data_IF_351135856051
#
_entry.id   IF_351135856051
#
_cell.length_a   1.000
_cell.length_b   1.000
_cell.length_c   1.000
_cell.angle_alpha   90.00
_cell.angle_beta   90.00
_cell.angle_gamma   90.00
#
_symmetry.space_group_name_H-M   'P 1'
#
loop_
_entity.id
_entity.type
_entity.pdbx_description
1 polymer ?
#
# COMPACT_ATOMS: atom_id res chain seq x y z
N UNK A 1 16.48 -4.41 -19.38
CA UNK A 1 15.25 -3.61 -18.42
C UNK A 1 14.46 -3.94 -19.22
N UNK A 2 13.13 -4.38 -19.63
CA UNK A 2 11.77 -4.09 -20.52
C UNK A 2 10.61 -4.94 -19.62
N UNK A 3 9.90 -3.68 -19.42
CA UNK A 3 8.65 -3.95 -18.66
C UNK A 3 7.36 -4.88 -19.73
N UNK A 4 6.53 -5.63 -19.32
CA UNK A 4 5.25 -6.22 -20.58
C UNK A 4 4.43 -6.40 -19.41
N UNK A 5 3.18 -6.78 -20.60
CA UNK A 5 1.76 -6.71 -19.71
C UNK A 5 1.51 -5.92 -18.94
N UNK A 6 1.63 -4.57 -19.85
CA UNK A 6 0.86 -3.67 -19.32
C UNK A 6 -0.58 -3.67 -18.63
N UNK A 7 -0.99 -3.12 -17.43
CA UNK A 7 -2.27 -3.10 -16.32
C UNK A 7 -3.15 -1.91 -16.41
N UNK A 8 -2.56 -1.23 -17.52
CA UNK A 8 -2.88 0.16 -17.54
C UNK A 8 -2.39 1.54 -16.96
N UNK A 9 -2.26 2.75 -17.11
CA UNK A 9 -1.93 3.87 -16.46
C UNK A 9 -0.43 3.60 -16.03
N UNK A 10 0.35 3.23 -16.78
CA UNK A 10 1.95 3.19 -17.30
C UNK A 10 2.35 1.78 -15.73
N UNK A 11 1.71 0.89 -15.74
CA UNK A 11 2.01 -0.04 -14.91
C UNK A 11 1.58 -1.25 -15.32
N UNK A 12 2.87 -2.30 -14.96
CA UNK A 12 3.12 -3.62 -15.52
C UNK A 12 3.20 -4.79 -14.86
N UNK A 13 2.52 -6.01 -15.27
CA UNK A 13 2.56 -7.05 -14.33
C UNK A 13 4.00 -8.11 -14.87
N UNK A 14 4.26 -7.85 -15.24
CA UNK A 14 6.24 -8.45 -15.61
C UNK A 14 7.13 -7.55 -16.22
N UNK A 15 8.47 -8.16 -15.86
CA UNK A 15 9.56 -7.45 -16.05
C UNK A 15 10.75 -8.47 -16.42
N UNK A 16 11.35 -8.19 -17.89
CA UNK A 16 12.23 -9.04 -18.14
C UNK A 16 13.58 -8.61 -17.84
N UNK A 17 14.62 -8.44 -16.83
CA UNK A 17 15.76 -8.13 -16.01
C UNK A 17 16.65 -8.81 -16.98
N UNK A 18 18.18 -8.28 -17.21
CA UNK A 18 19.37 -8.54 -18.08
C UNK A 18 20.10 -7.88 -17.58
N UNK A 19 21.17 -8.22 -16.44
CA UNK A 19 22.15 -7.99 -15.83
C UNK A 19 23.30 -7.79 -16.43
N UNK A 20 24.46 -6.96 -16.34
CA UNK A 20 25.64 -6.67 -16.68
C UNK A 20 26.48 -8.13 -17.26
N UNK A 21 26.57 -9.23 -15.76
CA UNK A 21 27.06 -10.26 -16.31
C UNK A 21 26.38 -11.46 -17.90
N UNK A 22 25.50 -10.64 -18.34
CA UNK A 22 24.95 -11.70 -18.60
C UNK A 22 23.27 -12.64 -18.34
N UNK A 23 23.50 -12.12 -17.57
CA UNK A 23 22.17 -13.29 -16.61
C UNK A 23 20.62 -12.44 -16.51
N UNK A 24 19.66 -13.54 -16.74
CA UNK A 24 18.41 -12.65 -17.58
C UNK A 24 17.46 -13.89 -16.26
N UNK A 25 16.71 -12.68 -16.17
CA UNK A 25 15.12 -13.67 -14.79
C UNK A 25 13.92 -12.55 -15.78
N UNK A 26 12.85 -13.21 -15.57
CA UNK A 26 11.46 -12.39 -15.44
C UNK A 26 11.27 -12.19 -14.01
N UNK A 27 10.89 -11.40 -13.24
CA UNK A 27 9.98 -11.35 -12.60
C UNK A 27 8.86 -10.97 -12.65
N UNK A 28 7.40 -10.97 -11.45
CA UNK A 28 5.79 -11.28 -11.97
C UNK A 28 5.54 -12.29 -12.80
N UNK A 29 4.63 -12.96 -12.39
CA UNK A 29 4.01 -13.95 -12.98
C UNK A 29 2.65 -14.53 -12.44
N UNK A 30 2.02 -13.64 -11.55
CA UNK A 30 0.63 -13.62 -10.62
C UNK A 30 0.02 -12.33 -11.37
N UNK A 31 -1.31 -12.57 -11.45
CA UNK A 31 -2.48 -11.95 -11.97
C UNK A 31 -2.51 -10.88 -10.68
N UNK A 32 -1.74 -10.64 -9.62
CA UNK A 32 -1.73 -9.76 -8.70
C UNK A 32 -0.56 -8.45 -8.92
N UNK A 33 0.30 -9.18 -9.89
CA UNK A 33 1.82 -7.83 -9.88
C UNK A 33 1.56 -6.83 -10.26
N UNK A 34 0.63 -6.02 -10.48
CA UNK A 34 0.99 -4.75 -11.14
C UNK A 34 1.33 -3.64 -10.62
N UNK A 35 2.62 -3.42 -11.08
CA UNK A 35 3.53 -2.26 -10.80
C UNK A 35 4.21 -1.07 -11.64
N UNK A 36 4.11 -0.07 -11.01
CA UNK A 36 4.90 1.00 -11.91
C UNK A 36 6.10 0.75 -12.50
N UNK A 37 6.90 1.43 -13.67
CA UNK A 37 8.12 0.81 -14.50
C UNK A 37 9.09 1.67 -13.46
N UNK A 38 8.80 2.06 -12.24
CA UNK A 38 9.83 2.56 -11.87
C UNK A 38 10.01 1.20 -10.32
N UNK A 39 9.16 0.88 -9.82
CA UNK A 39 9.40 0.23 -8.71
C UNK A 39 9.70 -1.15 -9.12
N UNK A 40 9.29 -1.48 -10.96
CA UNK A 40 10.20 -2.58 -11.74
C UNK A 40 11.35 -2.46 -11.57
N UNK A 41 11.93 -1.60 -12.07
CA UNK A 41 13.08 -1.11 -11.85
C UNK A 41 14.29 -0.97 -10.56
N UNK A 42 13.38 -0.73 -9.43
CA UNK A 42 13.95 -1.30 -8.46
C UNK A 42 14.50 -2.71 -8.12
N UNK A 43 12.87 -3.67 -8.41
CA UNK A 43 13.32 -4.75 -8.38
C UNK A 43 14.24 -5.38 -9.30
N UNK A 44 14.26 -4.83 -10.43
CA UNK A 44 15.31 -5.51 -11.21
C UNK A 44 16.93 -5.23 -10.88
N UNK A 45 16.99 -4.04 -10.47
CA UNK A 45 18.13 -3.54 -9.40
C UNK A 45 18.62 -4.22 -8.46
N UNK A 46 17.86 -5.03 -7.44
CA UNK A 46 18.10 -5.48 -6.51
C UNK A 46 18.19 -6.95 -6.96
N UNK A 47 17.32 -7.57 -7.99
CA UNK A 47 17.90 -9.14 -9.05
C UNK A 47 19.34 -9.45 -8.68
N UNK A 48 19.47 -7.93 -10.02
CA UNK A 48 20.71 -7.87 -10.50
C UNK A 48 22.13 -8.20 -9.00
N UNK A 49 22.04 -6.97 -8.16
CA UNK A 49 23.16 -6.34 -6.78
C UNK A 49 23.02 -7.99 -6.01
N UNK A 50 21.69 -8.97 -5.83
CA UNK A 50 22.09 -10.13 -4.92
C UNK A 50 22.14 -11.02 -5.66
N UNK A 51 22.63 -10.81 -6.80
CA UNK A 51 23.30 -12.05 -8.08
C UNK A 51 24.69 -11.79 -7.54
N UNK A 52 25.26 -10.36 -7.58
CA UNK A 52 26.73 -9.70 -7.23
C UNK A 52 27.29 -10.01 -6.11
N UNK A 53 26.22 -9.82 -5.17
CA UNK A 53 26.84 -10.20 -3.50
C UNK A 53 26.84 -11.63 -3.42
N UNK A 54 26.34 -13.11 -3.99
CA UNK A 54 26.23 -13.70 -3.64
C UNK A 54 27.76 -15.20 -4.19
N UNK A 55 28.07 -14.27 -5.05
CA UNK A 55 29.67 -14.96 -5.77
C UNK A 55 30.86 -14.75 -4.77
N UNK A 56 30.62 -14.30 -3.52
CA UNK A 56 31.97 -14.71 -2.63
C UNK A 56 32.17 -16.24 -2.06
N UNK A 57 32.35 -17.23 -3.00
CA UNK A 57 32.73 -18.21 -2.31
C UNK A 57 34.61 -17.96 -1.72
N UNK A 58 34.47 -18.17 -0.21
CA UNK A 58 35.68 -17.99 0.01
C UNK A 58 36.75 -19.02 0.16
N UNK A 59 37.55 -19.21 -0.55
CA UNK A 59 38.81 -19.92 -0.15
C UNK A 59 38.87 -21.30 -1.36
N UNK A 60 39.49 -20.76 -2.14
CA UNK A 60 40.40 -21.68 -3.20
C UNK A 60 41.95 -20.72 -3.79
N UNK A 61 42.44 -21.43 -2.93
CA UNK A 61 44.27 -21.10 -3.32
C UNK A 61 44.56 -21.63 -4.35
N UNK A 62 44.88 -20.83 -5.60
CA UNK A 62 45.49 -21.13 -6.63
C UNK A 62 46.70 -20.84 -6.68
N UNK A 63 47.57 -21.91 -6.74
CA UNK A 63 48.78 -22.46 -7.30
C UNK A 63 48.42 -22.95 -8.45
N UNK A 64 49.95 -21.84 -8.94
CA UNK A 64 49.24 -22.03 -10.78
C UNK A 64 50.03 -23.40 -10.98
N UNK A 65 49.52 -23.87 -12.58
CA UNK A 65 49.75 -24.70 -13.27
C UNK A 65 49.09 -24.28 -14.69
N UNK A 66 49.66 -24.54 -16.07
CA UNK A 66 49.43 -24.34 -17.04
C UNK A 66 48.64 -25.47 -18.10
N UNK A 67 47.99 -25.30 -19.07
CA UNK A 67 46.95 -25.95 -19.43
C UNK A 67 46.97 -26.92 -20.40
N UNK A 68 45.82 -27.83 -19.90
CA UNK A 68 45.56 -28.70 -20.90
C UNK A 68 44.07 -29.15 -20.37
N UNK A 69 43.14 -28.81 -21.31
CA UNK A 69 43.44 -29.75 -22.52
C UNK A 69 41.86 -30.53 -22.22
N UNK A 70 41.07 -30.64 -23.38
CA UNK A 70 39.45 -31.29 -23.20
C UNK A 70 38.42 -30.86 -22.47
N UNK A 71 37.43 -29.80 -23.59
CA UNK A 71 35.98 -28.92 -23.88
C UNK A 71 35.35 -30.79 -23.98
N UNK A 72 34.38 -30.81 -22.88
CA UNK A 72 33.36 -31.85 -22.96
C UNK A 72 32.06 -31.03 -23.13
N UNK A 73 31.40 -30.68 -24.35
CA UNK A 73 30.64 -30.50 -24.74
C UNK A 73 28.79 -31.10 -23.83
N UNK A 74 28.36 -30.68 -23.16
CA UNK A 74 27.34 -30.77 -22.84
C UNK A 74 26.02 -30.70 -24.06
N UNK A 75 25.22 -31.29 -24.28
CA UNK A 75 24.24 -31.46 -25.23
C UNK A 75 23.36 -30.19 -24.70
N UNK A 76 23.06 -29.33 -25.47
CA UNK A 76 22.26 -28.50 -25.50
C UNK A 76 21.04 -28.80 -25.68
N UNK A 77 20.30 -29.34 -24.45
CA UNK A 77 18.49 -29.63 -25.13
C UNK A 77 17.72 -28.55 -25.75
N UNK A 78 17.70 -28.22 -26.77
CA UNK A 78 16.29 -26.83 -27.21
C UNK A 78 14.75 -27.68 -26.55
N UNK A 79 14.34 -26.42 -26.07
CA UNK A 79 13.25 -26.31 -25.15
C UNK A 79 12.56 -26.06 -26.32
N UNK A 80 11.65 -26.11 -27.04
CA UNK A 80 10.60 -26.01 -28.46
C UNK A 80 9.43 -25.28 -27.54
N UNK A 81 9.86 -24.32 -27.00
CA UNK A 81 8.47 -23.45 -26.55
C UNK A 81 7.41 -23.43 -27.50
N UNK A 82 6.54 -24.27 -27.09
CA UNK A 82 5.05 -24.08 -27.72
C UNK A 82 4.28 -22.76 -27.80
N UNK A 83 3.48 -22.09 -28.23
CA UNK A 83 3.56 -20.99 -28.78
C UNK A 83 1.94 -20.58 -27.86
N UNK A 84 1.90 -20.19 -26.55
CA UNK A 84 0.46 -20.41 -25.68
C UNK A 84 -0.17 -19.37 -26.31
N UNK A 85 -1.48 -19.53 -26.68
CA UNK A 85 -2.04 -18.54 -27.23
C UNK A 85 -2.41 -17.76 -26.20
N UNK A 86 -2.37 -16.84 -26.23
CA UNK A 86 -2.63 -14.67 -25.86
C UNK A 86 -4.08 -14.99 -25.97
N UNK A 87 -4.33 -15.59 -24.49
CA UNK A 87 -5.87 -15.23 -24.02
C UNK A 87 -6.13 -13.74 -24.08
N UNK A 88 -7.45 -13.56 -25.16
CA UNK A 88 -7.73 -11.90 -24.98
C UNK A 88 -8.01 -10.96 -23.69
N UNK A 89 -7.73 -10.30 -23.69
CA UNK A 89 -7.53 -9.67 -22.26
C UNK A 89 -8.68 -8.83 -22.51
N UNK A 90 -10.36 -9.17 -21.62
CA UNK A 90 -11.32 -8.84 -21.44
C UNK A 90 -11.28 -7.18 -21.22
N UNK A 91 -11.34 -6.12 -21.64
CA UNK A 91 -11.38 -4.39 -21.01
C UNK A 91 -12.26 -4.55 -19.62
N UNK A 92 -11.56 -4.38 -18.59
CA UNK A 92 -12.24 -4.65 -16.87
C UNK A 92 -12.50 -2.96 -17.24
N UNK A 93 -13.88 -2.44 -17.53
CA UNK A 93 -13.81 -0.89 -16.89
C UNK A 93 -13.72 -0.67 -15.63
N UNK A 94 -12.79 0.28 -15.58
CA UNK A 94 -12.02 1.11 -14.19
C UNK A 94 -12.87 2.45 -13.82
N UNK A 95 -13.87 2.51 -12.78
CA UNK A 95 -14.20 3.70 -11.92
C UNK A 95 -12.59 4.87 -12.37
N UNK A 96 -12.64 5.98 -12.32
CA UNK A 96 -11.47 6.49 -12.45
C UNK A 96 -11.10 6.95 -10.32
N UNK A 97 -9.75 6.55 -10.31
CA UNK A 97 -9.81 6.68 -9.09
C UNK A 97 -10.00 8.09 -8.38
N UNK A 98 -9.63 9.23 -8.77
CA UNK A 98 -10.11 10.48 -8.29
C UNK A 98 -11.56 11.11 -8.00
N UNK A 99 -12.81 10.08 -8.66
CA UNK A 99 -13.98 10.40 -8.10
C UNK A 99 -14.60 9.07 -7.42
N UNK A 100 -13.87 8.60 -6.91
CA UNK A 100 -13.93 7.80 -5.80
C UNK A 100 -13.24 8.65 -4.92
N UNK A 101 -12.08 8.92 -4.60
CA UNK A 101 -11.42 10.10 -3.94
C UNK A 101 -12.39 11.10 -3.64
N UNK A 102 -12.86 11.68 -4.58
CA UNK A 102 -13.91 12.80 -4.31
C UNK A 102 -14.83 12.60 -3.20
N UNK A 103 -15.76 11.50 -3.79
CA UNK A 103 -16.59 10.59 -3.14
C UNK A 103 -16.55 10.56 -1.53
N UNK A 104 -15.53 9.73 -1.33
CA UNK A 104 -14.81 9.58 0.15
C UNK A 104 -14.31 10.49 0.66
N UNK A 105 -13.89 11.86 0.46
CA UNK A 105 -13.68 13.33 0.99
C UNK A 105 -15.82 13.93 1.07
N UNK A 106 -15.96 13.73 0.48
CA UNK A 106 -17.57 14.36 0.46
C UNK A 106 -18.26 13.45 1.72
N UNK A 107 -18.24 12.30 1.95
CA UNK A 107 -18.73 11.04 2.90
C UNK A 107 -18.23 11.43 3.90
N UNK A 108 -16.89 11.92 4.43
CA UNK A 108 -16.74 12.26 5.56
C UNK A 108 -16.94 13.43 5.83
N UNK A 109 -17.29 14.57 4.98
CA UNK A 109 -17.65 15.69 5.23
C UNK A 109 -19.31 15.58 5.70
N UNK A 110 -20.01 15.19 4.73
CA UNK A 110 -20.96 14.98 5.55
C UNK A 110 -21.37 14.40 6.80
N UNK A 111 -20.33 13.58 7.46
CA UNK A 111 -20.33 13.54 8.66
C UNK A 111 -19.90 14.35 9.58
N UNK A 112 -18.62 15.26 9.29
CA UNK A 112 -18.38 15.99 10.16
C UNK A 112 -19.77 17.63 10.21
N UNK A 113 -20.10 17.42 9.27
CA UNK A 113 -21.79 18.26 9.01
C UNK A 113 -23.06 18.04 9.61
N UNK A 114 -23.30 17.30 10.39
CA UNK A 114 -24.24 16.36 11.01
C UNK A 114 -24.90 17.78 11.91
N UNK A 115 -24.44 18.60 12.23
CA UNK A 115 -25.17 19.45 13.50
C UNK A 115 -25.38 21.02 11.84
N UNK A 116 -24.97 21.08 10.83
CA UNK A 116 -24.91 21.63 9.69
C UNK A 116 -26.30 21.12 9.08
N UNK A 117 -27.73 21.49 8.88
CA UNK A 117 -28.29 20.89 8.14
C UNK A 117 -28.18 21.36 6.55
N UNK A 118 -28.10 22.42 6.60
CA UNK A 118 -27.43 23.46 5.21
C UNK A 118 -26.21 22.48 4.22
N UNK A 119 -25.17 22.69 5.39
CA UNK A 119 -23.99 22.34 4.65
C UNK A 119 -23.95 20.40 4.52
N UNK A 120 -24.79 20.24 5.49
CA UNK A 120 -25.16 18.34 4.61
C UNK A 120 -26.00 18.48 3.46
N UNK A 121 -27.02 18.78 3.41
CA UNK A 121 -28.03 19.01 1.99
C UNK A 121 -26.66 19.36 0.84
N UNK A 122 -26.10 20.53 1.10
CA UNK A 122 -25.35 20.72 -0.13
C UNK A 122 -24.05 19.36 -0.46
N UNK A 123 -23.69 18.79 0.16
CA UNK A 123 -22.21 17.84 0.46
C UNK A 123 -23.35 16.98 -0.21
N UNK A 124 -24.73 16.49 0.44
CA UNK A 124 -25.66 15.55 -0.16
C UNK A 124 -26.11 15.50 -1.25
N UNK A 125 -26.11 16.58 -2.08
CA UNK A 125 -26.11 17.45 -3.52
C UNK A 125 -24.77 16.81 -4.60
N UNK A 126 -23.68 17.33 -3.83
CA UNK A 126 -22.73 17.09 -4.53
C UNK A 126 -22.81 15.54 -4.78
N UNK A 127 -22.29 14.66 -3.48
CA UNK A 127 -22.72 13.36 -3.58
C UNK A 127 -23.13 13.14 -4.64
N UNK A 128 -24.97 13.52 -4.82
CA UNK A 128 -25.98 12.51 -6.10
C UNK A 128 -25.16 12.94 -7.48
N UNK A 129 -24.62 14.08 -7.32
CA UNK A 129 -24.01 14.33 -8.94
C UNK A 129 -22.51 13.84 -9.26
N UNK A 130 -21.84 13.60 -8.11
CA UNK A 130 -20.38 12.49 -8.11
C UNK A 130 -20.93 11.36 -8.51
N UNK A 131 -22.31 10.76 -8.08
CA UNK A 131 -22.53 9.65 -8.64
C UNK A 131 -23.36 9.44 -9.98
N UNK A 132 -24.10 10.26 -10.42
CA UNK A 132 -24.85 10.48 -11.75
C UNK A 132 -23.32 10.47 -12.86
N UNK A 133 -22.21 11.37 -12.38
CA UNK A 133 -20.85 11.08 -13.25
C UNK A 133 -20.10 10.02 -12.96
N UNK A 134 -19.85 9.20 -11.86
CA UNK A 134 -19.55 7.91 -12.43
C UNK A 134 -20.31 6.63 -12.52
N UNK A 135 -21.42 6.91 -12.82
CA UNK A 135 -22.70 5.79 -13.55
C UNK A 135 -22.72 6.10 -14.64
N UNK A 136 -22.30 7.44 -15.48
CA UNK A 136 -22.08 8.13 -16.67
C UNK A 136 -21.08 7.03 -17.20
N UNK A 137 -19.65 7.86 -16.67
CA UNK A 137 -18.16 6.81 -17.53
C UNK A 137 -18.74 5.70 -17.46
N UNK A 138 -19.06 4.73 -16.24
CA UNK A 138 -19.06 3.23 -16.34
C UNK A 138 -20.21 2.76 -17.50
N UNK A 139 -21.27 3.43 -17.84
CA UNK A 139 -22.22 3.47 -18.86
C UNK A 139 -21.43 3.61 -20.78
N UNK A 140 -20.65 4.75 -20.51
CA UNK A 140 -19.79 4.92 -21.47
C UNK A 140 -18.69 4.13 -21.53
N UNK A 141 -18.18 3.56 -20.89
CA UNK A 141 -16.61 2.66 -20.92
C UNK A 141 -17.45 1.61 -20.97
N UNK A 142 -18.72 0.86 -20.71
CA UNK A 142 -19.44 -0.18 -21.32
C UNK A 142 -19.35 -0.05 -23.14
N UNK A 143 -19.76 0.77 -23.28
CA UNK A 143 -20.13 1.10 -24.21
C UNK A 143 -19.01 1.48 -25.63
N UNK A 144 -17.91 1.74 -25.25
CA UNK A 144 -17.27 2.03 -25.78
C UNK A 144 -16.12 0.90 -25.98
N UNK A 145 -16.23 -0.01 -25.59
CA UNK A 145 -15.16 -1.20 -25.83
C UNK A 145 -14.98 -1.48 -27.13
N UNK A 146 -14.14 -1.26 -27.58
CA UNK A 146 -13.85 -1.44 -28.83
C UNK A 146 -14.27 -2.87 -30.14
N UNK A 147 -15.49 -2.31 -30.73
CA UNK A 147 -15.31 -3.01 -31.75
C UNK A 147 -13.88 -2.81 -32.47
N UNK A 148 -13.60 -4.02 -32.85
CA UNK A 148 -11.90 -4.60 -33.27
C UNK A 148 -11.77 -3.90 -34.47
N UNK A 149 -11.25 -2.48 -34.48
CA UNK A 149 -10.62 -1.86 -35.62
C UNK A 149 -9.89 -2.74 -36.45
N UNK A 150 -10.36 -3.48 -37.31
CA UNK A 150 -9.59 -4.53 -38.37
C UNK A 150 -9.60 -3.21 -39.20
N UNK A 151 -7.87 -3.17 -39.00
CA UNK A 151 -7.07 -2.43 -39.98
C UNK A 151 -7.91 -2.91 -41.98
N UNK A 152 -8.18 -1.76 -42.39
CA UNK A 152 -8.81 -1.77 -43.34
C UNK A 152 -7.36 -2.33 -44.30
N UNK A 153 -7.30 -3.73 -44.84
CA UNK A 153 -6.93 -4.11 -46.10
C UNK A 153 -8.14 -4.42 -47.01
N UNK A 154 -7.64 -3.57 -48.38
CA UNK A 154 -8.35 -3.35 -49.15
C UNK A 154 -8.68 -4.74 -50.44
N UNK A 155 -9.85 -5.34 -49.81
CA UNK A 155 -10.83 -5.87 -51.08
C UNK A 155 -12.16 -6.78 -50.97
N UNK A 156 -12.98 -6.54 -51.77
CA UNK A 156 -14.55 -6.38 -52.12
C UNK A 156 -15.87 -7.54 -52.05
N UNK A 157 -16.54 -7.06 -51.19
CA UNK A 157 -17.79 -7.96 -51.38
C UNK A 157 -17.99 -9.47 -51.12
N UNK A 158 -18.07 -9.68 -49.96
CA UNK A 158 -19.16 -11.19 -49.67
C UNK A 158 -20.10 -10.62 -48.61
N UNK A 159 -21.00 -10.72 -48.67
CA UNK A 159 -23.10 -10.76 -48.63
C UNK A 159 -22.63 -11.50 -47.57
N UNK A 160 -22.62 -11.66 -46.12
CA UNK A 160 -22.88 -12.44 -44.80
C UNK A 160 -23.79 -12.27 -43.85
N UNK A 161 -24.92 -12.78 -43.55
CA UNK A 161 -26.13 -11.58 -42.29
C UNK A 161 -24.84 -11.65 -41.14
N UNK A 162 -25.42 -10.21 -40.86
CA UNK A 162 -24.31 -9.90 -39.31
C UNK A 162 -25.23 -10.44 -38.48
N UNK A 163 -24.30 -11.39 -37.40
CA UNK A 163 -24.36 -12.08 -36.12
C UNK A 163 -24.66 -10.93 -35.39
N UNK A 164 -26.03 -10.50 -34.56
CA UNK A 164 -26.02 -9.68 -33.48
C UNK A 164 -25.07 -10.27 -32.02
N UNK A 165 -24.17 -9.63 -32.12
CA UNK A 165 -23.06 -9.57 -30.54
C UNK A 165 -23.91 -9.08 -29.85
N UNK A 166 -24.57 -9.89 -28.83
CA UNK A 166 -24.80 -9.39 -27.61
C UNK A 166 -23.66 -9.37 -26.59
N UNK A 167 -23.35 -7.88 -25.98
CA UNK A 167 -21.95 -8.13 -25.08
C UNK A 167 -22.85 -7.42 -23.62
N UNK A 168 -22.83 -9.15 -23.27
CA UNK A 168 -23.39 -8.89 -21.63
C UNK A 168 -21.73 -9.24 -21.26
N UNK A 169 -21.85 -8.86 -20.03
CA UNK A 169 -20.37 -8.76 -18.97
C UNK A 169 -20.19 -10.03 -18.58
N UNK A 170 -19.06 -10.27 -18.81
CA UNK A 170 -18.28 -12.02 -18.39
C UNK A 170 -17.78 -10.99 -16.94
N UNK A 171 -18.75 -11.66 -15.89
CA UNK A 171 -18.12 -12.05 -15.10
C UNK A 171 -17.01 -12.75 -14.55
N UNK A 172 -16.13 -12.06 -14.37
CA UNK A 172 -15.09 -13.17 -13.76
C UNK A 172 -15.16 -13.86 -12.87
N UNK A 173 -15.57 -15.11 -12.54
CA UNK A 173 -15.60 -16.32 -11.41
C UNK A 173 -14.49 -16.08 -10.70
N UNK A 174 -14.06 -15.22 -10.19
CA UNK A 174 -13.61 -15.43 -8.89
C UNK A 174 -13.86 -16.46 -8.02
N UNK A 175 -13.15 -17.68 -7.93
CA UNK A 175 -12.78 -18.90 -7.21
C UNK A 175 -12.73 -18.89 -5.82
N UNK A 176 -13.83 -17.99 -4.83
CA UNK A 176 -13.93 -18.01 -3.44
C UNK A 176 -13.28 -19.16 -2.76
N UNK A 177 -13.53 -20.15 -3.52
CA UNK A 177 -13.21 -21.83 -2.42
C UNK A 177 -11.62 -21.74 -2.07
N UNK A 178 -10.58 -20.99 -2.74
CA UNK A 178 -9.54 -20.58 -2.14
C UNK A 178 -9.27 -19.95 -1.23
N UNK A 179 -10.53 -18.98 -0.84
CA UNK A 179 -10.76 -18.10 0.34
C UNK A 179 -10.37 -19.28 1.81
N UNK A 180 -11.90 -20.19 1.71
CA UNK A 180 -11.89 -20.53 2.90
C UNK A 180 -10.50 -21.26 3.85
N UNK A 181 -9.58 -20.98 2.94
CA UNK A 181 -7.88 -21.48 3.54
C UNK A 181 -7.49 -20.17 4.43
N UNK A 182 -7.94 -19.12 3.78
CA UNK A 182 -7.51 -18.02 4.49
C UNK A 182 -8.35 -17.40 5.75
N UNK A 183 -9.74 -17.70 5.43
CA UNK A 183 -10.55 -17.52 7.01
C UNK A 183 -10.05 -18.82 7.90
N UNK A 184 -9.42 -20.04 7.93
CA UNK A 184 -9.21 -21.00 9.04
C UNK A 184 -7.56 -20.06 9.41
N UNK A 185 -7.04 -19.81 8.87
CA UNK A 185 -5.89 -19.62 9.06
C UNK A 185 -5.87 -18.18 10.04
N UNK A 186 -6.72 -16.57 9.46
CA UNK A 186 -7.25 -15.74 10.50
C UNK A 186 -7.99 -16.44 11.62
N UNK A 187 -9.10 -17.44 12.07
CA UNK A 187 -9.18 -17.95 13.15
C UNK A 187 -7.83 -18.52 13.86
N UNK A 188 -7.44 -18.88 13.31
CA UNK A 188 -6.59 -19.98 14.20
C UNK A 188 -5.31 -18.97 14.65
N UNK A 189 -5.20 -17.59 13.96
CA UNK A 189 -4.43 -16.42 14.63
C UNK A 189 -5.11 -15.83 15.46
N UNK A 190 -6.31 -15.82 15.43
CA UNK A 190 -7.02 -15.07 16.52
C UNK A 190 -7.49 -15.98 17.98
N UNK A 191 -7.36 -17.25 17.86
CA UNK A 191 -7.67 -18.41 19.09
C UNK A 191 -6.05 -18.37 19.80
N UNK A 192 -5.09 -18.13 19.03
CA UNK A 192 -3.83 -17.68 19.26
C UNK A 192 -3.69 -16.36 20.47
N UNK A 193 -4.30 -15.42 19.82
CA UNK A 193 -4.47 -13.75 20.71
C UNK A 193 -5.14 -14.55 21.53
N UNK A 194 -6.83 -14.91 21.52
CA UNK A 194 -7.38 -14.79 22.91
C UNK A 194 -6.66 -15.80 23.86
N UNK A 195 -5.75 -16.86 23.84
CA UNK A 195 -5.07 -17.69 24.79
C UNK A 195 -3.98 -16.46 25.60
N UNK A 196 -3.77 -15.35 25.11
CA UNK A 196 -3.02 -15.02 25.85
C UNK A 196 -3.35 -13.71 27.22
N UNK A 197 -2.72 -14.00 27.91
CA UNK A 197 -3.22 -12.62 28.91
C UNK A 197 -3.65 -11.40 29.05
N UNK A 198 -4.34 -11.07 30.03
CA UNK A 198 -4.99 -9.07 29.43
C UNK A 198 -4.56 -8.28 29.16
N UNK A 199 -2.78 -8.46 30.13
CA UNK A 199 -1.90 -7.24 29.72
C UNK A 199 -1.01 -7.72 28.58
N UNK A 200 -0.89 -8.38 27.77
CA UNK A 200 -0.66 -8.79 26.57
C UNK A 200 -1.43 -8.43 25.04
N UNK A 201 -2.58 -8.72 25.83
CA UNK A 201 -3.82 -8.31 24.80
C UNK A 201 -3.68 -6.79 24.81
N UNK A 202 -4.05 -6.35 25.67
CA UNK A 202 -3.82 -4.66 26.00
C UNK A 202 -2.29 -3.87 25.20
N UNK A 203 -1.67 -4.80 24.97
CA UNK A 203 -0.31 -4.29 24.27
C UNK A 203 -0.63 -4.60 22.86
N UNK A 204 -0.86 -5.30 22.27
CA UNK A 204 -1.66 -5.68 20.89
C UNK A 204 -2.88 -4.84 20.61
N UNK A 205 -3.33 -4.07 21.50
CA UNK A 205 -4.74 -3.31 21.42
C UNK A 205 -5.93 -3.69 21.37
N UNK A 206 -6.29 -4.99 21.58
CA UNK A 206 -7.20 -5.90 21.93
C UNK A 206 -7.78 -6.18 23.18
N UNK A 207 -8.84 -6.18 23.37
CA UNK A 207 -9.75 -7.20 24.58
C UNK A 207 -9.96 -8.51 24.76
N UNK A 208 -10.15 -9.20 25.26
CA UNK A 208 -10.53 -10.59 25.39
C UNK A 208 -11.95 -10.42 24.56
N UNK A 209 -13.20 -9.35 25.02
CA UNK A 209 -14.47 -9.38 24.42
C UNK A 209 -14.41 -9.54 22.82
N UNK A 210 -13.41 -7.92 22.57
CA UNK A 210 -13.19 -7.78 21.12
C UNK A 210 -12.83 -9.52 20.44
N UNK A 211 -12.02 -10.08 21.31
CA UNK A 211 -11.23 -11.46 20.41
C UNK A 211 -12.21 -12.43 20.14
N UNK A 212 -13.20 -12.55 21.13
CA UNK A 212 -14.08 -13.84 21.03
C UNK A 212 -15.14 -13.30 19.91
N UNK A 213 -15.31 -11.94 19.73
CA UNK A 213 -16.36 -11.13 19.29
C UNK A 213 -16.17 -11.50 17.60
N UNK A 214 -14.70 -11.19 17.07
CA UNK A 214 -13.60 -11.18 15.94
C UNK A 214 -13.90 -13.20 15.52
N UNK A 215 -13.25 -13.46 16.49
CA UNK A 215 -14.12 -14.68 16.49
C UNK A 215 -15.18 -15.71 15.81
N UNK A 216 -16.27 -14.98 16.97
CA UNK A 216 -17.85 -15.90 15.99
C UNK A 216 -17.94 -14.49 14.75
N UNK A 217 -17.43 -13.87 14.39
CA UNK A 217 -17.85 -13.22 12.80
C UNK A 217 -16.97 -14.41 12.18
N UNK A 218 -15.47 -14.38 12.22
CA UNK A 218 -15.19 -15.46 11.78
C UNK A 218 -15.53 -16.37 10.90
N UNK A 219 -16.00 -17.32 11.79
CA UNK A 219 -16.75 -17.93 11.85
C UNK A 219 -17.88 -18.23 11.51
N UNK A 220 -18.98 -17.42 11.45
CA UNK A 220 -20.05 -17.03 10.90
C UNK A 220 -19.57 -16.94 9.03
N UNK A 221 -18.81 -16.37 8.92
CA UNK A 221 -18.13 -15.68 7.60
C UNK A 221 -17.91 -16.66 6.97
N UNK A 222 -17.05 -17.70 7.29
CA UNK A 222 -16.45 -19.18 6.61
C UNK A 222 -17.79 -19.83 6.58
N UNK A 223 -18.63 -20.08 7.54
CA UNK A 223 -19.56 -20.56 7.02
C UNK A 223 -20.38 -20.30 6.12
N UNK A 224 -20.78 -19.24 5.53
CA UNK A 224 -21.30 -18.36 4.75
C UNK A 224 -20.84 -18.66 3.21
N UNK A 225 -19.06 -18.80 3.29
CA UNK A 225 -18.01 -18.77 2.16
C UNK A 225 -18.23 -20.66 1.89
N UNK A 226 -17.89 -21.40 2.50
CA UNK A 226 -18.67 -22.54 2.54
C UNK A 226 -19.83 -22.88 1.69
N UNK A 227 -20.60 -22.80 2.13
CA UNK A 227 -21.97 -22.44 1.44
C UNK A 227 -22.05 -22.83 0.27
N UNK A 228 -21.45 -21.26 -0.13
CA UNK A 228 -21.20 -21.20 -1.78
C UNK A 228 -20.60 -22.23 -2.61
N UNK A 229 -19.59 -22.56 -1.64
CA UNK A 229 -18.58 -23.74 -2.55
C UNK A 229 -19.29 -24.93 -2.55
N UNK A 230 -20.12 -25.50 -1.50
CA UNK A 230 -20.81 -26.79 -1.51
C UNK A 230 -21.59 -26.82 -2.86
N UNK A 231 -22.14 -25.15 -3.18
CA UNK A 231 -23.10 -25.48 -4.43
C UNK A 231 -22.27 -25.77 -5.70
N UNK A 232 -21.08 -25.73 -6.25
CA UNK A 232 -20.32 -25.81 -7.56
C UNK A 232 -20.19 -27.31 -7.67
N UNK A 233 -19.61 -27.97 -6.44
CA UNK A 233 -19.51 -29.29 -6.75
C UNK A 233 -20.34 -30.71 -7.70
N UNK A 234 -21.39 -30.16 -7.37
CA UNK A 234 -22.25 -31.06 -8.46
C UNK A 234 -23.21 -30.56 -9.28
N UNK A 235 -22.80 -29.33 -10.35
CA UNK A 235 -22.72 -29.08 -11.75
C UNK A 235 -22.20 -29.68 -12.57
N UNK A 236 -22.42 -30.93 -12.90
CA UNK A 236 -21.32 -31.73 -14.06
C UNK A 236 -21.14 -30.80 -15.55
N UNK A 237 -19.85 -30.20 -15.82
CA UNK A 237 -19.48 -29.26 -16.80
C UNK A 237 -20.56 -30.03 -18.14
N UNK A 238 -21.63 -30.02 -18.37
CA UNK A 238 -22.55 -30.78 -19.51
C UNK A 238 -22.39 -28.93 -20.44
N UNK A 239 -21.30 -29.62 -21.43
CA UNK A 239 -21.44 -28.01 -22.90
C UNK A 239 -22.69 -28.40 -23.47
N UNK A 240 -23.41 -27.68 -22.93
CA UNK A 240 -24.45 -26.88 -23.91
C UNK A 240 -24.78 -25.51 -23.37
N UNK A 241 -24.20 -24.77 -24.33
CA UNK A 241 -24.32 -23.02 -24.18
C UNK A 241 -26.21 -22.77 -24.38
N UNK A 242 -27.02 -22.90 -23.50
CA UNK A 242 -28.60 -22.22 -23.61
C UNK A 242 -28.61 -20.79 -23.17
N UNK A 243 -28.36 -19.84 -23.82
CA UNK A 243 -28.58 -18.62 -23.10
C UNK A 243 -29.87 -18.63 -22.41
N UNK A 244 -29.52 -18.64 -20.88
CA UNK A 244 -30.14 -18.25 -20.06
C UNK A 244 -30.53 -16.81 -19.75
N UNK A 245 -31.32 -16.24 -20.35
CA UNK A 245 -31.45 -15.03 -19.98
C UNK A 245 -31.50 -14.73 -18.26
N UNK A 246 -30.94 -15.23 -17.49
CA UNK A 246 -31.00 -15.20 -15.92
C UNK A 246 -30.47 -13.90 -15.26
N UNK A 247 -31.24 -12.84 -14.53
CA UNK A 247 -30.37 -11.79 -14.12
C UNK A 247 -29.55 -12.45 -12.89
N UNK A 248 -28.07 -12.22 -13.42
CA UNK A 248 -26.76 -12.40 -12.18
C UNK A 248 -26.86 -11.76 -10.89
N UNK A 249 -27.77 -12.68 -10.36
CA UNK A 249 -27.74 -12.45 -8.63
C UNK A 249 -26.70 -11.92 -8.36
N UNK A 250 -26.65 -10.82 -7.88
CA UNK A 250 -25.23 -9.79 -7.30
C UNK A 250 -24.73 -10.42 -6.01
N UNK A 251 -23.74 -11.43 -5.91
CA UNK A 251 -23.31 -12.23 -4.70
C UNK A 251 -22.85 -11.49 -4.11
N UNK A 252 -23.22 -11.72 -2.61
CA UNK A 252 -23.34 -10.60 -1.51
C UNK A 252 -21.87 -10.40 -0.84
N UNK A 253 -21.38 -9.42 -1.33
CA UNK A 253 -20.11 -9.50 -0.96
C UNK A 253 -19.91 -9.68 0.68
N UNK A 254 -19.08 -10.56 1.03
CA UNK A 254 -18.85 -10.61 2.57
C UNK A 254 -17.66 -9.87 2.91
N UNK A 255 -18.82 -9.36 4.29
CA UNK A 255 -17.71 -8.37 5.36
C UNK A 255 -16.35 -9.01 5.48
N UNK A 256 -15.40 -8.11 5.29
CA UNK A 256 -14.03 -8.62 6.35
C UNK A 256 -13.98 -8.50 7.44
N UNK A 257 -13.70 -9.69 8.17
CA UNK A 257 -13.99 -9.28 9.62
C UNK A 257 -12.29 -9.43 10.18
N UNK A 258 -11.14 -10.03 9.43
CA UNK A 258 -10.30 -9.55 9.61
C UNK A 258 -9.45 -8.83 8.69
N UNK A 259 -8.75 -7.61 8.77
CA UNK A 259 -8.78 -6.84 7.39
C UNK A 259 -7.12 -7.32 7.61
N UNK A 260 -6.45 -7.75 6.12
CA UNK A 260 -5.06 -7.88 6.08
C UNK A 260 -4.52 -6.78 5.56
N UNK A 261 -5.15 -5.93 4.53
CA UNK A 261 -4.83 -5.00 3.97
C UNK A 261 -6.15 -4.05 3.46
N UNK A 262 -5.18 -2.59 3.56
CA UNK A 262 -6.64 -1.25 3.05
C UNK A 262 -7.21 -1.89 1.75
N UNK A 263 -6.44 -2.27 0.84
CA UNK A 263 -7.00 -2.88 -0.22
C UNK A 263 -8.06 -4.06 -0.30
N UNK A 264 -8.01 -4.78 0.56
CA UNK A 264 -9.54 -5.22 1.00
C UNK A 264 -10.87 -4.48 1.48
N UNK A 265 -10.22 -3.53 2.32
CA UNK A 265 -11.45 -2.72 2.78
C UNK A 265 -12.21 -1.99 1.66
N UNK A 266 -10.71 -1.11 0.65
CA UNK A 266 -10.98 -0.70 -0.15
C UNK A 266 -12.16 -1.10 -1.33
N UNK A 267 -11.73 -2.88 -1.52
CA UNK A 267 -12.60 -3.75 -2.34
C UNK A 267 -14.10 -3.68 -1.72
N UNK A 268 -13.96 -4.04 -0.33
CA UNK A 268 -15.29 -4.25 0.48
C UNK A 268 -16.47 -2.95 0.20
N UNK A 269 -15.76 -1.71 0.60
CA UNK A 269 -16.51 -0.59 0.71
C UNK A 269 -16.51 -0.03 -1.00
N UNK A 270 -16.37 -0.40 -1.84
CA UNK A 270 -16.59 -0.05 -3.35
C UNK A 270 -18.01 -1.05 -3.75
N UNK A 271 -17.79 -2.12 -3.21
CA UNK A 271 -18.78 -2.79 -3.58
C UNK A 271 -20.53 -2.65 -2.89
N UNK A 272 -20.10 -2.26 -1.58
CA UNK A 272 -21.44 -1.83 -0.05
C UNK A 272 -21.70 -0.60 -0.27
N UNK A 273 -20.64 0.52 -1.13
CA UNK A 273 -21.35 1.18 -1.71
C UNK A 273 -21.75 1.45 -2.70
N UNK A 274 -21.57 0.52 -3.86
CA UNK A 274 -22.73 0.47 -5.20
C UNK A 274 -24.16 -0.16 -4.29
N UNK A 275 -24.25 -0.92 -3.55
CA UNK A 275 -25.15 -0.99 -3.23
C UNK A 275 -26.18 -0.30 -2.25
N UNK A 276 -25.62 0.67 -1.21
CA UNK A 276 -26.39 1.65 -0.80
C UNK A 276 -26.83 3.17 -1.84
N UNK A 277 -26.21 2.82 -2.84
CA UNK A 277 -26.10 3.98 -4.02
C UNK A 277 -27.38 3.83 -4.83
N UNK A 278 -27.38 2.24 -4.94
CA UNK A 278 -28.33 1.53 -5.45
C UNK A 278 -30.27 1.49 -4.63
N UNK A 279 -30.12 1.78 -3.42
CA UNK A 279 -31.13 1.88 -2.81
C UNK A 279 -32.33 3.18 -2.66
N UNK A 280 -33.25 3.00 -2.91
CA UNK A 280 -33.92 4.13 -2.95
C UNK A 280 -34.40 4.90 -2.05
N UNK A 281 -34.41 6.15 -1.93
CA UNK A 281 -34.98 6.68 -0.48
C UNK A 281 -33.54 7.54 -0.34
N UNK A 282 -33.49 8.89 -0.14
CA UNK A 282 -32.43 9.97 0.02
C UNK A 282 -31.86 9.26 1.75
N UNK A 283 -33.31 9.57 2.67
CA UNK A 283 -32.83 9.04 3.89
C UNK A 283 -32.26 7.63 4.35
N UNK A 284 -33.17 6.67 3.66
CA UNK A 284 -32.24 5.54 3.47
C UNK A 284 -31.09 4.95 2.98
N UNK A 285 -30.86 6.14 2.11
CA UNK A 285 -29.68 6.08 1.21
C UNK A 285 -28.60 6.50 2.73
N UNK A 286 -28.52 7.29 2.90
CA UNK A 286 -27.85 9.18 3.97
C UNK A 286 -27.70 7.81 5.17
N UNK A 287 -28.58 6.84 5.42
CA UNK A 287 -28.41 5.71 6.73
C UNK A 287 -27.46 5.07 6.38
N UNK A 288 -27.82 3.95 5.13
CA UNK A 288 -26.68 3.47 4.80
C UNK A 288 -25.24 3.97 4.67
N UNK A 289 -25.05 5.10 4.21
CA UNK A 289 -23.19 5.26 4.14
C UNK A 289 -23.14 5.77 5.67
N UNK A 290 -23.90 6.12 6.18
CA UNK A 290 -23.20 6.77 7.43
C UNK A 290 -22.79 4.93 8.23
N UNK A 291 -23.82 4.08 8.25
CA UNK A 291 -23.83 2.45 9.05
C UNK A 291 -21.94 2.38 7.66
N UNK A 292 -21.80 2.60 6.47
CA UNK A 292 -21.25 1.67 6.00
C UNK A 292 -19.61 2.96 6.29
N UNK A 293 -19.86 3.77 6.89
CA UNK A 293 -18.49 4.87 6.77
C UNK A 293 -17.72 4.26 8.96
N UNK A 294 -19.21 3.99 9.24
CA UNK A 294 -18.76 3.21 11.03
C UNK A 294 -18.09 1.74 10.76
N UNK A 295 -18.72 1.50 9.40
CA UNK A 295 -17.84 -0.09 9.71
C UNK A 295 -16.60 0.35 8.94
N UNK A 296 -16.35 1.15 7.98
CA UNK A 296 -14.80 1.62 7.66
C UNK A 296 -14.17 1.61 8.59
N UNK A 297 -14.58 3.04 9.37
CA UNK A 297 -13.96 3.15 10.98
C UNK A 297 -13.57 2.40 11.48
N UNK A 298 -14.37 1.19 11.98
CA UNK A 298 -14.03 0.42 12.40
C UNK A 298 -13.00 -0.74 12.10
N UNK A 299 -12.83 -1.40 10.29
CA UNK A 299 -11.82 -1.36 9.87
C UNK A 299 -10.31 -0.88 9.30
N UNK A 300 -10.41 0.28 9.68
CA UNK A 300 -9.24 0.71 9.64
C UNK A 300 -8.55 0.87 11.19
N UNK A 301 -9.46 1.14 12.52
CA UNK A 301 -8.93 0.70 13.37
C UNK A 301 -8.20 -0.82 13.57
N UNK A 302 -9.10 -1.65 13.19
CA UNK A 302 -8.65 -3.26 13.57
C UNK A 302 -7.30 -3.23 12.73
N UNK A 303 -6.78 -2.71 11.31
CA UNK A 303 -5.86 -2.66 10.46
C UNK A 303 -4.62 -2.12 11.41
N UNK A 304 -5.13 -0.97 11.80
CA UNK A 304 -3.75 -0.11 12.85
C UNK A 304 -3.65 -1.16 14.33
N UNK A 305 -4.79 -1.84 14.81
CA UNK A 305 -4.46 -2.54 15.98
C UNK A 305 -3.69 -4.21 15.52
N UNK A 306 -4.11 -4.61 14.52
CA UNK A 306 -3.38 -6.18 14.08
C UNK A 306 -2.06 -5.91 13.39
N UNK A 307 -2.02 -5.02 12.87
CA UNK A 307 -0.48 -4.89 12.12
C UNK A 307 0.71 -4.64 12.79
N UNK A 308 1.83 -5.14 12.87
CA UNK A 308 2.53 -4.30 13.96
C UNK A 308 3.67 -3.30 12.93
N UNK A 309 3.50 -3.31 11.41
CA UNK A 309 4.13 -2.45 10.82
C UNK A 309 3.11 -2.46 9.78
N UNK A 310 2.83 -1.03 9.57
CA UNK A 310 1.63 -0.23 8.15
C UNK A 310 2.16 0.29 7.66
N UNK A 311 1.94 0.02 6.53
CA UNK A 311 2.71 1.10 5.00
C UNK A 311 1.70 1.97 4.63
N UNK A 312 1.87 3.34 5.33
CA UNK A 312 0.60 4.61 5.25
C UNK A 312 0.31 4.76 3.75
N UNK A 313 0.85 3.98 2.86
CA UNK A 313 -0.24 3.94 1.16
C UNK A 313 -1.09 2.93 1.28
N UNK A 314 -0.82 1.96 2.83
CA UNK A 314 -1.99 1.09 2.46
C UNK A 314 -3.49 1.46 3.16
N UNK A 315 -3.02 2.83 3.75
CA UNK A 315 -4.44 3.61 4.23
C UNK A 315 -5.05 4.65 3.16
N UNK A 316 -4.38 4.90 2.33
CA UNK A 316 -4.11 5.89 1.07
C UNK A 316 -6.04 5.44 0.57
N UNK A 317 -6.57 6.49 0.37
CA UNK A 317 -8.11 6.56 -0.09
C UNK A 317 -8.68 5.72 1.06
N UNK A 318 -8.88 5.94 1.76
CA UNK A 318 -9.40 5.40 3.16
C UNK A 318 -9.34 6.63 4.32
N UNK A 319 -8.56 7.15 4.57
CA UNK A 319 -8.19 8.22 5.18
C UNK A 319 -7.48 9.57 4.47
N UNK A 320 -7.87 10.73 5.23
CA UNK A 320 -6.92 12.25 4.37
C UNK A 320 -5.93 12.13 5.09
N UNK A 321 -5.94 12.10 6.55
CA UNK A 321 -4.59 12.42 7.19
C UNK A 321 -4.37 11.67 8.34
N UNK A 322 -3.66 10.75 8.81
CA UNK A 322 -2.34 9.92 9.91
C UNK A 322 -1.72 10.26 10.29
N UNK A 323 -2.34 11.02 11.77
CA UNK A 323 -1.69 11.57 13.06
C UNK A 323 -1.03 10.41 13.57
N UNK A 324 0.28 11.01 13.84
CA UNK A 324 1.11 9.78 14.94
C UNK A 324 1.19 10.73 15.98
N UNK A 325 0.86 10.65 17.65
CA UNK A 325 1.40 11.10 18.65
C UNK A 325 1.97 10.46 19.48
N UNK A 326 2.78 11.10 20.57
CA UNK A 326 2.94 10.37 22.03
C UNK A 326 1.74 9.22 22.17
N UNK A 327 1.75 8.27 22.18
CA UNK A 327 1.04 6.83 22.50
C UNK A 327 -0.21 6.59 21.42
N UNK A 328 -0.16 7.18 20.77
CA UNK A 328 -1.76 7.22 19.76
C UNK A 328 -1.42 7.42 18.61
N UNK A 329 -1.69 6.52 17.25
CA UNK A 329 -1.73 7.05 16.01
C UNK A 329 -3.87 7.16 15.51
N UNK A 330 -3.78 8.47 14.97
CA UNK A 330 -4.97 8.91 14.66
C UNK A 330 -5.31 8.70 13.13
N UNK A 331 -6.03 8.32 12.23
CA UNK A 331 -6.42 8.08 11.21
C UNK A 331 -7.85 9.19 10.57
N UNK A 332 -7.70 10.12 10.14
CA UNK A 332 -8.95 10.77 10.40
C UNK A 332 -9.59 11.09 11.49
N UNK A 333 -10.96 10.32 12.10
CA UNK A 333 -11.46 10.49 13.88
C UNK A 333 -11.15 9.36 14.02
N UNK A 334 -10.24 8.23 13.92
CA UNK A 334 -10.30 7.43 14.44
C UNK A 334 -8.96 7.23 15.09
N UNK A 335 -9.21 7.16 16.08
CA UNK A 335 -8.17 6.83 17.28
C UNK A 335 -7.16 5.69 18.08
N UNK A 336 -5.79 5.07 17.76
CA UNK A 336 -5.90 3.81 18.09
C UNK A 336 -4.40 4.38 19.32
N UNK A 337 -4.74 3.97 20.60
CA UNK A 337 -3.67 4.09 21.74
C UNK A 337 -2.49 3.08 21.41
N UNK A 338 -1.18 3.08 21.25
CA UNK A 338 -0.07 2.25 20.98
C UNK A 338 0.99 3.01 21.03
N UNK A 339 1.68 1.87 21.68
CA UNK A 339 3.00 2.39 21.63
C UNK A 339 4.30 1.68 21.02
N UNK A 340 3.97 0.71 20.08
CA UNK A 340 4.94 -0.52 19.41
C UNK A 340 4.78 -0.64 18.22
N UNK A 341 3.56 0.29 17.83
CA UNK A 341 3.22 0.32 16.10
C UNK A 341 3.98 1.26 15.46
N UNK A 342 4.46 0.56 14.07
CA UNK A 342 5.66 1.53 13.02
C UNK A 342 4.38 1.81 12.12
N UNK A 343 4.46 3.45 11.68
CA UNK A 343 4.02 3.48 10.21
C UNK A 343 5.19 3.74 9.26
N UNK A 344 5.19 3.22 7.89
CA UNK A 344 6.27 3.17 7.22
C UNK A 344 6.16 4.26 6.30
N UNK A 345 6.30 5.30 5.97
CA UNK A 345 6.48 6.41 5.14
C UNK A 345 7.89 6.92 4.37
N UNK A 346 7.56 7.15 2.86
CA UNK A 346 8.77 7.62 2.35
C UNK A 346 8.60 9.28 2.35
N UNK A 347 9.98 9.45 2.60
CA UNK A 347 10.49 11.34 2.41
C UNK A 347 11.88 11.16 1.89
N UNK A 348 11.22 11.96 0.90
CA UNK A 348 11.31 11.84 -0.45
C UNK A 348 11.63 10.38 -1.25
N UNK A 349 12.85 9.83 -1.13
CA UNK A 349 12.73 8.76 -1.84
C UNK A 349 13.51 7.73 -0.80
N UNK A 350 13.40 7.87 0.39
CA UNK A 350 13.80 6.79 1.47
C UNK A 350 12.62 6.51 2.81
N UNK A 351 12.49 5.72 2.75
CA UNK A 351 11.10 4.77 3.92
C UNK A 351 12.07 5.10 4.83
N UNK A 352 11.06 5.66 5.95
CA UNK A 352 11.19 5.49 7.12
C UNK A 352 10.10 5.33 7.87
N UNK A 353 10.41 4.90 9.28
CA UNK A 353 9.66 3.92 10.25
C UNK A 353 9.10 5.28 11.53
N UNK A 354 8.04 5.27 11.91
CA UNK A 354 7.68 6.30 12.62
C UNK A 354 6.96 5.51 13.70
N UNK A 355 7.44 5.56 14.90
CA UNK A 355 7.25 4.74 16.28
C UNK A 355 6.15 5.73 17.16
N UNK A 356 5.28 5.89 18.19
CA UNK A 356 4.57 6.34 18.68
C UNK A 356 5.47 5.87 20.12
N UNK A 357 5.75 6.93 21.09
CA UNK A 357 6.27 6.28 22.78
C UNK A 357 5.52 7.17 23.56
N UNK A 358 5.86 7.03 24.70
CA UNK A 358 4.92 7.04 25.36
C UNK A 358 5.06 8.52 26.28
N UNK A 359 6.15 9.50 25.46
CA UNK A 359 6.79 10.37 25.62
C UNK A 359 7.14 11.28 24.73
N UNK A 360 7.08 10.77 23.30
CA UNK A 360 6.99 11.17 22.05
C UNK A 360 6.95 10.64 21.04
N UNK A 361 7.29 11.51 19.64
CA UNK A 361 7.46 10.12 18.49
C UNK A 361 8.95 9.79 18.25
N UNK A 362 9.10 8.84 17.85
CA UNK A 362 10.37 8.22 16.90
C UNK A 362 10.24 8.36 15.79
N UNK A 363 11.10 8.48 14.85
CA UNK A 363 11.07 8.26 14.03
C UNK A 363 13.01 7.45 13.49
N UNK A 364 12.82 6.50 12.84
CA UNK A 364 13.85 6.01 12.56
C UNK A 364 14.41 5.72 11.11
N UNK A 365 15.28 6.12 10.84
CA UNK A 365 16.27 6.27 9.69
C UNK A 365 17.54 6.22 9.16
N UNK A 366 17.99 4.76 8.67
CA UNK A 366 19.23 4.28 8.22
C UNK A 366 19.92 4.07 9.77
N UNK A 367 19.31 4.09 10.98
CA UNK A 367 20.01 3.94 12.25
C UNK A 367 20.21 5.25 13.30
N UNK A 368 20.21 6.40 12.57
CA UNK A 368 19.58 7.11 12.90
C UNK A 368 18.36 7.62 13.67
N UNK A 369 18.15 8.06 15.17
CA UNK A 369 16.63 8.10 15.67
C UNK A 369 16.35 9.60 15.84
N UNK A 370 15.35 10.06 15.48
CA UNK A 370 15.38 11.40 15.12
C UNK A 370 13.86 11.29 16.42
N UNK A 371 13.48 12.53 17.02
CA UNK A 371 12.49 12.89 18.45
C UNK A 371 11.97 13.84 17.49
N UNK A 372 11.06 13.83 17.63
CA UNK A 372 9.83 14.77 17.65
C UNK A 372 8.40 14.75 18.38
N UNK A 373 7.38 15.51 18.62
CA UNK A 373 6.11 16.06 19.70
C UNK A 373 5.15 15.16 18.43
N UNK A 374 5.26 15.09 17.45
CA UNK A 374 4.05 14.77 16.78
C UNK A 374 4.11 15.01 15.25
N UNK A 375 3.42 14.05 14.60
CA UNK A 375 3.88 14.46 12.88
C UNK A 375 2.54 13.75 12.50
N UNK A 376 2.42 14.40 10.69
CA UNK A 376 1.37 14.62 10.41
C UNK A 376 1.31 13.88 9.01
N UNK A 377 0.81 13.24 8.61
CA UNK A 377 1.62 12.39 7.34
C UNK A 377 -0.45 12.73 6.24
N UNK A 378 0.17 13.32 4.90
CA UNK A 378 -1.21 13.71 4.25
C UNK A 378 -0.56 13.18 2.60
N UNK A 379 -1.45 12.57 2.21
CA UNK A 379 -1.26 12.08 1.02
C UNK A 379 0.21 11.52 0.78
N UNK A 380 1.07 10.49 1.78
CA UNK A 380 2.28 10.38 1.90
C UNK A 380 3.05 11.39 2.15
N UNK A 381 2.81 12.66 2.43
CA UNK A 381 3.63 14.00 2.37
C UNK A 381 3.94 13.84 3.99
N UNK A 382 5.45 13.56 4.71
CA UNK A 382 4.78 13.82 6.24
C UNK A 382 5.54 15.51 6.62
N UNK A 383 5.03 15.69 7.52
CA UNK A 383 4.89 17.27 8.10
C UNK A 383 5.11 17.13 9.48
N UNK A 384 5.45 18.14 10.20
CA UNK A 384 5.69 18.74 11.27
C UNK A 384 5.46 19.77 11.64
N UNK A 385 4.67 19.97 12.25
CA UNK A 385 3.93 21.77 12.65
C UNK A 385 2.89 21.95 11.52
N UNK A 386 2.85 21.17 9.88
CA UNK A 386 2.10 21.45 9.19
C UNK A 386 2.85 22.10 8.05
N UNK A 387 4.65 21.88 8.31
CA UNK A 387 5.27 22.22 7.01
C UNK A 387 6.29 20.71 7.02
N UNK A 388 6.15 20.75 5.85
CA UNK A 388 6.65 19.37 4.82
C UNK A 388 7.92 19.08 5.16
N UNK A 389 8.49 17.92 5.17
CA UNK A 389 9.58 17.47 5.29
C UNK A 389 9.51 16.71 4.08
N UNK A 390 10.99 17.29 3.33
CA UNK A 390 11.45 16.76 1.99
C UNK A 390 12.52 16.24 2.00
N UNK A 391 13.73 16.03 2.76
CA UNK A 391 14.54 15.26 2.87
C UNK A 391 14.54 14.65 3.82
N UNK A 392 15.15 13.53 4.31
CA UNK A 392 15.30 12.74 5.42
C UNK A 392 16.22 13.41 6.03
N UNK A 393 16.74 12.62 7.37
CA UNK A 393 17.70 13.07 8.77
C UNK A 393 18.73 12.20 7.95
N UNK A 394 19.39 11.14 7.45
CA UNK A 394 19.86 10.44 6.93
C UNK A 394 20.98 11.37 6.10
N UNK A 395 19.34 11.70 5.07
CA UNK A 395 19.98 12.52 3.78
C UNK A 395 20.97 13.61 4.27
N UNK A 396 19.97 14.71 4.86
CA UNK A 396 20.73 15.97 5.64
C UNK A 396 22.09 15.43 5.98
N UNK A 397 22.09 14.68 7.11
CA UNK A 397 23.30 14.05 7.79
C UNK A 397 24.63 13.62 6.68
N UNK A 398 24.25 12.71 5.77
CA UNK A 398 25.12 12.40 4.72
C UNK A 398 25.64 13.71 3.75
N UNK A 399 24.97 14.67 3.56
CA UNK A 399 24.52 15.73 2.57
C UNK A 399 25.94 17.23 3.21
N UNK A 400 25.63 16.85 4.94
CA UNK A 400 26.57 18.01 5.65
C UNK A 400 27.82 17.24 6.05
N UNK A 401 28.30 15.62 5.97
CA UNK A 401 28.86 14.92 6.38
C UNK A 401 29.12 15.02 7.72
N UNK A 402 28.21 14.38 8.43
CA UNK A 402 28.31 14.48 10.23
C UNK A 402 27.48 13.04 10.62
N UNK A 403 27.95 12.68 11.81
CA UNK A 403 27.35 11.81 12.01
C UNK A 403 26.90 12.18 13.49
N UNK A 404 25.61 12.77 13.61
CA UNK A 404 24.98 12.84 14.80
C UNK A 404 24.85 11.68 15.71
N UNK A 405 24.80 12.63 17.20
CA UNK A 405 24.71 11.35 18.25
C UNK A 405 22.82 11.25 18.30
N UNK A 406 22.33 12.22 18.28
CA UNK A 406 20.86 12.63 18.63
C UNK A 406 20.47 13.81 17.45
N UNK A 407 19.11 13.79 16.53
CA UNK A 407 18.29 14.18 16.05
C UNK A 407 16.59 14.59 16.77
N UNK A 408 16.76 16.20 16.97
CA UNK A 408 15.73 16.75 17.14
C UNK A 408 14.52 17.16 15.67
N UNK A 409 13.74 17.03 15.68
CA UNK A 409 12.63 17.23 14.51
C UNK A 409 11.79 18.28 15.00
N UNK A 410 11.71 19.58 14.62
CA UNK A 410 10.53 20.32 14.92
C UNK A 410 10.18 21.89 14.04
N UNK A 411 9.25 22.29 14.13
CA UNK A 411 8.73 23.41 13.20
C UNK A 411 9.63 24.28 14.09
N UNK A 412 10.25 25.54 13.27
CA UNK A 412 11.23 27.02 13.66
C UNK A 412 11.12 27.38 12.29
N UNK A 413 10.15 29.08 12.94
CA UNK A 413 10.14 29.92 12.14
C UNK A 413 9.48 29.35 10.88
N UNK A 414 8.09 28.57 10.86
CA UNK A 414 7.43 28.23 9.92
C UNK A 414 8.39 27.13 8.98
N UNK A 415 8.84 26.92 9.22
CA UNK A 415 10.03 25.32 8.68
C UNK A 415 10.19 24.06 9.88
N UNK A 416 9.95 22.95 8.84
CA UNK A 416 10.95 22.22 9.52
C UNK A 416 12.10 21.95 9.71
N UNK A 417 13.05 21.52 10.56
CA UNK A 417 14.21 21.56 10.93
C UNK A 417 14.75 20.87 11.90
N UNK A 418 15.99 20.10 11.42
CA UNK A 418 16.48 19.37 12.12
C UNK A 418 17.59 19.43 13.21
N UNK A 419 17.38 19.48 14.55
CA UNK A 419 18.59 20.17 15.34
C UNK A 419 19.21 18.67 15.57
N UNK A 420 20.72 19.01 15.00
CA UNK A 420 21.46 17.83 15.24
C UNK A 420 22.67 17.50 16.03
N UNK A 421 22.60 17.17 17.72
CA UNK A 421 23.82 17.19 18.31
C UNK A 421 25.08 16.05 17.65
N UNK A 422 26.65 16.39 18.06
CA UNK A 422 27.16 16.03 17.11
C UNK A 422 28.13 16.23 18.29
N UNK A 423 28.78 15.19 18.71
CA UNK A 423 29.83 14.65 19.58
C UNK A 423 31.06 14.94 18.53
N UNK A 424 32.40 15.59 19.22
CA UNK A 424 33.35 15.75 18.26
C UNK A 424 34.57 15.92 19.45
N UNK A 425 35.31 14.95 19.02
CA UNK A 425 36.43 14.78 19.91
C UNK A 425 37.86 16.00 19.64
N UNK A 426 37.91 16.48 20.46
CA UNK A 426 38.80 17.92 20.64
C UNK A 426 39.91 17.87 21.91
N UNK A 427 41.20 18.74 21.68
CA UNK A 427 41.55 18.65 23.14
C UNK A 427 41.18 20.26 23.45
N UNK A 428 40.88 20.59 25.30
CA UNK A 428 41.38 21.23 25.59
C UNK A 428 42.43 21.74 26.09
N UNK A 429 42.82 22.70 26.63
CA UNK A 429 44.05 23.73 26.54
C UNK A 429 45.10 23.42 25.70
N UNK A 430 44.89 22.02 24.26
CA UNK A 430 46.10 21.87 23.27
C UNK A 430 46.45 20.27 24.13
N UNK A 431 45.94 19.96 25.19
CA UNK A 431 46.60 18.45 25.23
C UNK A 431 45.49 17.66 26.32
N UNK A 432 44.33 17.96 26.63
CA UNK A 432 43.33 17.48 27.64
C UNK A 432 42.19 16.53 26.31
N UNK A 433 42.34 15.58 26.32
CA UNK A 433 41.54 14.87 24.87
C UNK A 433 39.83 15.08 25.83
N UNK A 434 38.80 15.55 25.51
CA UNK A 434 37.26 16.03 25.43
C UNK A 434 36.68 15.75 24.40
N UNK A 435 35.14 14.95 24.70
CA UNK A 435 34.16 15.08 23.46
C UNK A 435 33.37 16.53 23.75
N UNK A 436 33.35 17.52 22.12
CA UNK A 436 32.57 18.56 22.92
C UNK A 436 31.25 18.60 22.00
N UNK A 437 30.57 19.11 22.42
CA UNK A 437 29.02 18.63 21.77
C UNK A 437 28.92 19.86 20.79
N UNK A 438 28.53 19.96 19.71
CA UNK A 438 28.12 21.10 19.01
C UNK A 438 26.37 20.45 18.60
N UNK A 439 25.30 21.89 17.84
CA UNK A 439 24.27 21.27 17.99
C UNK A 439 24.56 22.35 16.49
N UNK A 440 23.78 21.08 15.53
CA UNK A 440 23.42 22.26 14.06
C UNK A 440 22.44 21.87 13.87
N UNK A 441 21.61 23.11 13.50
CA UNK A 441 19.88 23.17 12.84
C UNK A 441 20.31 23.12 11.28
N UNK A 442 19.84 22.22 10.84
CA UNK A 442 19.52 22.12 9.18
C UNK A 442 18.07 22.15 9.22
N UNK A 443 17.46 22.81 7.72
CA UNK A 443 16.62 23.11 6.80
C UNK A 443 16.47 21.10 6.43
N UNK A 444 14.73 20.84 6.91
CA UNK A 444 14.64 19.59 6.11
C UNK A 444 14.17 19.83 4.58
N UNK A 445 13.73 21.26 4.26
CA UNK A 445 13.67 20.90 2.77
C UNK A 445 14.25 20.68 2.00
N UNK A 446 15.81 20.96 1.87
CA UNK A 446 16.66 21.14 1.42
C UNK A 446 18.09 21.07 1.49
N UNK A 447 17.96 20.20 3.29
CA UNK A 447 19.39 20.13 3.93
C UNK A 447 20.13 21.21 4.24
N UNK A 448 20.11 22.31 3.83
CA UNK A 448 21.33 23.45 4.16
C UNK A 448 21.05 23.72 5.58
N UNK A 449 22.36 24.15 6.36
CA UNK A 449 22.60 24.23 7.67
C UNK A 449 22.02 26.04 7.66
N UNK A 450 21.37 25.92 8.97
CA UNK A 450 20.59 27.17 9.23
C UNK A 450 21.61 28.39 10.45
N UNK A 451 21.99 27.16 11.22
CA UNK A 451 22.37 27.58 12.43
C UNK A 451 23.49 26.32 13.19
N UNK A 452 24.63 26.69 13.61
CA UNK A 452 25.46 26.35 14.51
C UNK A 452 25.81 26.75 15.57
N UNK A 453 25.22 26.09 16.90
CA UNK A 453 25.16 26.49 18.00
C UNK A 453 26.95 25.95 18.78
N UNK A 454 27.54 26.59 19.31
CA UNK A 454 28.89 25.93 20.27
C UNK A 454 29.14 26.43 21.18
N UNK A 455 29.10 25.26 22.02
CA UNK A 455 29.25 25.59 23.77
C UNK A 455 30.34 26.76 23.79
N UNK A 456 29.82 27.62 24.92
CA UNK A 456 30.83 28.67 25.18
C UNK A 456 32.52 28.69 25.82
N UNK A 457 32.80 27.58 26.15
CA UNK A 457 34.05 27.07 25.94
C UNK A 457 34.89 26.72 24.77
N UNK A 458 33.93 26.45 23.29
CA UNK A 458 34.78 26.27 22.06
C UNK A 458 35.99 26.83 21.94
N UNK A 459 36.08 28.11 21.97
CA UNK A 459 37.04 28.71 21.99
C UNK A 459 38.85 28.21 22.77
N UNK A 460 38.43 27.91 23.71
CA UNK A 460 39.64 26.88 24.98
C UNK A 460 40.13 25.61 23.91
N UNK A 461 39.40 25.39 22.96
CA UNK A 461 39.67 24.24 22.45
C UNK A 461 40.39 23.79 21.09
N UNK A 462 41.27 22.82 20.84
CA UNK A 462 41.81 22.62 19.61
C UNK A 462 41.50 21.51 18.55
N UNK A 463 41.49 21.08 17.58
CA UNK A 463 41.51 19.68 17.07
C UNK A 463 42.33 18.99 17.80
#
# INVERSE_FOLDING_TARGET
FAVSNECGLGVYKNVYVQCYDGYETNLGASESSCKSADLWNQYAKEACANRCSNERIPGTVFTGGEPSGISTEVPITTVTTRPVEMAKATPVCYIGDNLMQKYNLLIIELQKSESDKVRAERITKEIIELKQKISTQQKECVNTAPQQQTSKSIQPASTVPQLLIENKPVAVALDRCNEVAQWETKIAYYKKLGNLGDDELRKNGFSREEIEKIIQELLLGIEKVRAQCTGQEKTPVITRATAITGSASITETVKPVVIESGQEIGTYYKSRLEKAVSTKGEEKQIQELKTLRDEIDGFISNLIKSRKELEVSELDNLVKEVKVSRGEIKADDISVKTTEKKMLVNVGDRPVSIEPTVSQVLIRDKGLEVNTNEVTITENVLSVGGVDVKMSASEVAEKLGLTPVTIELKEENSKAVYDMNIEERRKLFGFIPFNRERIITADAENGNTLSEHLPWYNFMTTK
#
